data_IF_968530465351
#
_entry.id   IF_968530465351
#
_cell.length_a   1.000
_cell.length_b   1.000
_cell.length_c   1.000
_cell.angle_alpha   90.00
_cell.angle_beta   90.00
_cell.angle_gamma   90.00
#
_symmetry.space_group_name_H-M   'P 1'
#
loop_
_entity.id
_entity.type
_entity.pdbx_description
1 polymer ?
#
# COMPACT_ATOMS: atom_id res chain seq x y z
N UNK A 1 0.91 -19.71 -18.12
CA UNK A 1 -0.11 -20.08 -18.87
C UNK A 1 -1.56 -19.41 -18.05
N UNK A 2 -2.12 -17.56 -18.15
CA UNK A 2 -2.71 -17.40 -17.00
C UNK A 2 -4.13 -17.39 -17.35
N UNK A 3 -5.13 -17.95 -16.61
CA UNK A 3 -6.37 -17.98 -16.64
C UNK A 3 -7.15 -16.57 -16.07
N UNK A 4 -7.34 -15.87 -17.40
CA UNK A 4 -8.42 -14.77 -17.03
C UNK A 4 -9.62 -14.98 -16.79
N UNK A 5 -10.65 -14.40 -15.62
CA UNK A 5 -11.78 -14.44 -15.78
C UNK A 5 -12.35 -13.77 -16.22
N UNK A 6 -13.12 -13.87 -17.61
CA UNK A 6 -13.68 -13.08 -18.27
C UNK A 6 -15.36 -12.87 -17.69
N UNK A 7 -16.14 -11.35 -17.64
CA UNK A 7 -17.54 -11.72 -17.20
C UNK A 7 -18.49 -11.56 -18.43
N UNK A 8 -19.48 -11.71 -18.36
CA UNK A 8 -20.00 -12.17 -19.08
C UNK A 8 -21.26 -11.04 -18.75
N UNK A 9 -22.23 -9.95 -19.44
CA UNK A 9 -22.95 -8.92 -19.46
C UNK A 9 -24.14 -9.19 -18.92
N UNK A 10 -25.26 -9.04 -17.99
CA UNK A 10 -26.43 -9.26 -17.85
C UNK A 10 -27.17 -7.70 -17.89
N UNK A 11 -28.02 -7.68 -19.15
CA UNK A 11 -29.43 -6.51 -19.25
C UNK A 11 -29.88 -5.80 -18.45
N UNK A 12 -30.53 -5.04 -19.17
CA UNK A 12 -31.66 -3.98 -19.00
C UNK A 12 -32.65 -4.39 -18.40
N UNK A 13 -33.68 -3.84 -17.69
CA UNK A 13 -34.99 -4.00 -17.46
C UNK A 13 -35.62 -2.95 -17.18
N UNK A 14 -36.44 -2.27 -17.94
CA UNK A 14 -37.67 -0.97 -17.39
C UNK A 14 -38.68 -1.59 -16.77
N UNK A 15 -39.59 -0.85 -16.77
CA UNK A 15 -40.95 -0.66 -15.48
C UNK A 15 -41.26 -0.33 -14.49
N UNK A 16 -42.15 0.92 -14.71
CA UNK A 16 -42.79 1.76 -14.97
C UNK A 16 -44.42 1.43 -13.62
N UNK A 17 -44.65 2.94 -13.76
CA UNK A 17 -46.00 3.15 -12.95
C UNK A 17 -45.71 3.33 -11.52
N UNK A 18 -46.67 4.34 -10.78
CA UNK A 18 -47.06 5.87 -11.01
C UNK A 18 -48.18 5.68 -9.97
N UNK A 19 -48.37 7.61 -10.26
CA UNK A 19 -49.42 7.96 -8.96
C UNK A 19 -49.62 7.87 -7.13
N UNK A 20 -50.15 9.22 -7.06
CA UNK A 20 -50.71 9.56 -5.35
C UNK A 20 -49.77 10.61 -4.96
N UNK A 21 -50.75 12.07 -4.75
CA UNK A 21 -50.35 12.26 -3.88
C UNK A 21 -50.51 12.60 -2.49
N UNK A 22 -50.47 13.72 -1.50
CA UNK A 22 -50.67 13.85 0.00
C UNK A 22 -49.73 15.03 0.78
N UNK A 23 -50.28 16.18 0.47
CA UNK A 23 -49.56 17.19 1.55
C UNK A 23 -50.14 16.66 3.16
N UNK A 24 -49.03 16.65 4.01
CA UNK A 24 -49.39 17.17 5.52
C UNK A 24 -47.90 17.77 6.03
N UNK A 25 -48.36 19.25 6.44
CA UNK A 25 -46.82 20.27 7.38
C UNK A 25 -47.11 20.29 8.58
N UNK A 26 -45.92 19.46 9.04
CA UNK A 26 -45.54 19.19 10.30
C UNK A 26 -43.85 19.78 10.74
N UNK A 27 -44.15 21.15 11.26
CA UNK A 27 -43.06 22.59 12.02
C UNK A 27 -42.42 21.15 12.77
N UNK A 28 -41.06 21.41 12.65
CA UNK A 28 -39.81 20.43 14.15
C UNK A 28 -38.29 20.82 13.85
N UNK A 29 -38.43 22.25 14.46
CA UNK A 29 -36.85 23.08 14.26
C UNK A 29 -36.36 21.73 15.13
N UNK A 30 -35.16 21.46 14.19
CA UNK A 30 -33.96 20.60 14.65
C UNK A 30 -32.64 21.44 13.89
N UNK A 31 -31.61 21.57 15.43
CA UNK A 31 -30.75 22.25 15.13
C UNK A 31 -29.73 20.95 14.64
N UNK A 32 -30.05 21.10 13.04
CA UNK A 32 -28.58 20.51 12.67
C UNK A 32 -27.71 21.10 12.57
N UNK A 33 -26.33 20.98 13.07
CA UNK A 33 -24.85 21.41 13.13
C UNK A 33 -24.44 20.78 11.43
N UNK A 34 -25.34 21.36 10.41
CA UNK A 34 -24.47 21.28 9.20
C UNK A 34 -22.68 21.17 9.25
N UNK A 35 -22.25 20.10 9.50
CA UNK A 35 -20.63 19.80 9.20
C UNK A 35 -20.52 19.88 7.99
N UNK A 36 -20.05 20.72 7.57
CA UNK A 36 -19.87 21.06 6.12
C UNK A 36 -18.72 19.87 5.97
N UNK A 37 -18.84 18.84 4.43
CA UNK A 37 -17.59 17.99 4.29
C UNK A 37 -16.45 18.58 4.22
N UNK A 38 -15.34 18.62 5.46
CA UNK A 38 -14.64 18.80 5.30
C UNK A 38 -13.87 18.44 3.85
N UNK A 39 -13.05 19.22 2.82
CA UNK A 39 -11.94 18.51 2.29
C UNK A 39 -11.08 18.10 2.66
N UNK A 40 -10.50 17.36 1.39
CA UNK A 40 -8.78 16.58 1.73
C UNK A 40 -7.70 17.44 1.88
N UNK A 41 -7.76 18.77 1.39
CA UNK A 41 -7.09 20.06 2.15
C UNK A 41 -7.26 20.69 3.06
N UNK A 42 -8.19 20.84 3.95
CA UNK A 42 -8.80 21.26 4.93
C UNK A 42 -8.37 20.60 6.30
N UNK A 43 -8.42 19.03 6.19
CA UNK A 43 -7.22 18.24 6.57
C UNK A 43 -6.52 17.86 6.31
N UNK A 44 -5.64 18.39 5.87
CA UNK A 44 -4.24 18.25 5.94
C UNK A 44 -3.85 17.18 4.63
N UNK A 45 -4.29 16.74 3.92
CA UNK A 45 -3.90 15.89 2.75
C UNK A 45 -3.99 16.60 1.31
N UNK A 46 -3.08 16.34 0.94
CA UNK A 46 -2.77 17.50 -0.35
C UNK A 46 -3.22 16.38 -1.32
N UNK A 47 -4.11 16.58 -2.61
CA UNK A 47 -4.29 16.10 -3.57
C UNK A 47 -3.52 16.41 -4.38
N UNK A 48 -2.61 15.16 -5.03
CA UNK A 48 -1.40 16.14 -6.26
C UNK A 48 -2.21 15.01 -7.84
N UNK A 49 -2.21 15.35 -8.87
CA UNK A 49 -2.90 15.40 -10.11
C UNK A 49 -1.16 15.96 -11.11
N UNK A 50 -1.02 14.98 -12.15
CA UNK A 50 -0.22 15.87 -13.55
C UNK A 50 0.11 17.01 -13.11
N UNK A 51 -0.67 18.02 -13.10
CA UNK A 51 -0.51 19.82 -13.08
C UNK A 51 -0.13 20.21 -12.14
N UNK A 52 0.38 19.66 -10.58
CA UNK A 52 1.48 20.04 -9.64
C UNK A 52 1.69 19.13 -8.98
N UNK A 53 2.28 17.99 -10.04
CA UNK A 53 3.13 17.31 -9.59
C UNK A 53 4.73 17.65 -8.60
N UNK A 54 4.91 18.96 -9.51
CA UNK A 54 6.30 19.15 -9.46
C UNK A 54 6.48 20.04 -8.37
N UNK A 55 5.52 20.93 -8.21
CA UNK A 55 4.95 21.56 -7.45
C UNK A 55 5.79 21.34 -5.78
N UNK A 56 4.65 20.03 -5.63
CA UNK A 56 4.31 19.19 -4.84
C UNK A 56 5.62 18.37 -3.92
N UNK A 57 6.49 18.03 -5.47
CA UNK A 57 7.83 17.35 -5.03
C UNK A 57 8.66 18.16 -4.31
N UNK A 58 8.54 19.28 -4.73
CA UNK A 58 9.64 20.92 -4.60
C UNK A 58 9.27 20.93 -2.86
N UNK A 59 8.02 20.74 -2.47
CA UNK A 59 7.61 20.99 -1.02
C UNK A 59 7.82 19.64 0.01
N UNK A 60 7.98 18.56 -0.27
CA UNK A 60 8.37 17.35 -0.34
C UNK A 60 9.64 16.97 0.09
N UNK A 61 10.94 17.47 -0.93
CA UNK A 61 12.24 17.08 -0.81
C UNK A 61 12.35 18.21 0.67
N UNK A 62 12.02 19.39 0.85
CA UNK A 62 12.08 19.99 1.74
C UNK A 62 11.56 18.95 3.26
N UNK A 63 10.70 18.79 3.23
CA UNK A 63 9.55 18.24 4.46
C UNK A 63 10.50 16.56 5.02
N UNK A 64 10.97 16.17 3.89
CA UNK A 64 11.53 14.81 4.28
C UNK A 64 13.12 14.89 5.09
N UNK A 65 13.53 15.77 4.86
CA UNK A 65 15.22 16.38 5.77
C UNK A 65 14.83 16.42 7.26
N UNK A 66 13.85 16.75 7.60
CA UNK A 66 12.78 16.56 8.72
C UNK A 66 12.01 16.08 9.80
N UNK A 67 11.15 15.03 8.82
CA UNK A 67 10.45 14.17 8.77
C UNK A 67 10.40 13.07 7.68
N UNK A 68 11.38 11.94 8.50
CA UNK A 68 11.85 10.87 7.72
C UNK A 68 11.04 9.72 8.11
N UNK A 69 9.91 9.73 8.96
CA UNK A 69 9.00 8.76 8.84
C UNK A 69 8.19 8.69 7.75
N UNK A 70 8.07 7.65 7.11
CA UNK A 70 6.86 7.62 5.58
C UNK A 70 5.90 7.01 5.93
N UNK A 71 4.94 7.27 6.23
CA UNK A 71 3.53 6.11 6.31
C UNK A 71 3.49 5.85 4.64
N UNK A 72 2.82 4.50 3.89
CA UNK A 72 2.18 5.05 3.21
C UNK A 72 1.39 3.56 2.73
N UNK A 73 0.38 3.77 1.80
CA UNK A 73 -0.47 3.26 1.55
C UNK A 73 -1.04 3.36 0.06
N UNK A 74 -1.45 2.21 -0.90
CA UNK A 74 -1.88 1.99 -1.69
C UNK A 74 -3.12 2.00 -2.61
N UNK A 75 -3.44 2.70 -3.64
CA UNK A 75 -5.36 1.73 -4.02
C UNK A 75 -4.72 1.44 -5.46
N UNK A 76 -5.22 0.11 -5.72
CA UNK A 76 -5.44 -0.38 -6.74
C UNK A 76 -6.19 -1.69 -7.57
N UNK A 77 -6.87 -1.79 -8.71
CA UNK A 77 -7.41 -2.42 -8.93
C UNK A 77 -7.84 -4.09 -8.61
N UNK A 78 -7.46 -4.32 -7.73
CA UNK A 78 -7.48 -5.68 -7.29
C UNK A 78 -7.05 -6.83 -7.47
N UNK A 79 -7.32 -7.86 -7.75
CA UNK A 79 -7.01 -8.96 -7.81
C UNK A 79 -7.21 -9.85 -9.19
N UNK A 80 -6.82 -10.07 -10.32
CA UNK A 80 -7.83 -10.54 -11.84
C UNK A 80 -6.91 -11.82 -12.42
N UNK A 81 -5.83 -12.32 -11.36
CA UNK A 81 -4.97 -13.65 -12.22
C UNK A 81 -4.34 -14.41 -11.18
N UNK A 82 -4.56 -16.01 -11.33
CA UNK A 82 -4.29 -16.98 -9.99
C UNK A 82 -2.50 -17.28 -11.33
N UNK A 83 -1.38 -17.32 -10.27
CA UNK A 83 -0.66 -17.89 -10.66
C UNK A 83 -0.62 -19.74 -10.94
N UNK A 84 -0.76 -20.88 -11.92
CA UNK A 84 -0.57 -21.74 -12.10
C UNK A 84 1.14 -22.66 -12.19
N UNK A 85 0.74 -23.62 -11.44
CA UNK A 85 2.21 -24.36 -11.31
C UNK A 85 2.29 -25.10 -10.15
N UNK A 86 3.29 -25.67 -9.99
CA UNK A 86 3.95 -25.85 -8.60
C UNK A 86 4.57 -25.07 -8.03
N UNK A 87 4.61 -25.15 -7.03
CA UNK A 87 5.06 -23.62 -5.77
C UNK A 87 6.05 -24.45 -4.70
N UNK A 88 6.97 -23.81 -4.59
CA UNK A 88 8.54 -24.39 -3.59
C UNK A 88 7.58 -24.63 -2.30
N UNK A 89 6.77 -23.72 -1.39
CA UNK A 89 5.81 -23.35 -0.42
C UNK A 89 5.20 -22.18 -0.58
N UNK A 90 4.48 -22.40 0.14
CA UNK A 90 2.84 -21.64 1.00
C UNK A 90 3.76 -19.94 0.53
N UNK A 91 4.70 -19.61 0.82
CA UNK A 91 5.63 -18.38 0.74
C UNK A 91 5.32 -17.84 -0.95
N UNK A 92 6.38 -18.82 -1.47
CA UNK A 92 6.54 -18.90 -3.07
C UNK A 92 5.13 -18.68 -3.90
N UNK A 93 4.33 -19.10 -3.27
CA UNK A 93 2.81 -19.06 -4.33
C UNK A 93 2.26 -17.81 -3.84
N UNK A 94 2.79 -17.27 -2.09
CA UNK A 94 2.03 -15.72 -2.20
C UNK A 94 3.03 -15.15 -3.19
N UNK A 95 4.15 -14.97 -3.24
CA UNK A 95 4.60 -14.11 -3.74
C UNK A 95 4.64 -14.06 -4.99
N UNK A 96 4.57 -15.18 -5.71
CA UNK A 96 4.09 -15.63 -7.23
C UNK A 96 2.52 -14.87 -7.58
N UNK A 97 1.88 -15.57 -6.71
CA UNK A 97 0.62 -14.60 -6.35
C UNK A 97 0.31 -13.11 -6.11
N UNK A 98 1.12 -12.71 -5.81
CA UNK A 98 1.47 -10.83 -5.54
C UNK A 98 2.26 -10.65 -7.39
N UNK A 99 2.77 -11.01 -7.61
CA UNK A 99 3.73 -10.63 -8.73
C UNK A 99 3.11 -10.44 -9.83
N UNK A 100 2.47 -11.75 -9.90
CA UNK A 100 1.22 -11.66 -11.41
C UNK A 100 0.32 -10.70 -11.42
N UNK A 101 -0.10 -10.48 -9.92
CA UNK A 101 -1.57 -9.30 -9.96
C UNK A 101 -0.55 -7.69 -10.50
N UNK A 102 0.82 -7.64 -9.52
CA UNK A 102 1.26 -6.40 -10.32
C UNK A 102 1.71 -6.21 -11.06
N UNK A 103 2.81 -7.17 -12.06
CA UNK A 103 2.55 -7.20 -13.38
C UNK A 103 1.79 -6.52 -14.33
N UNK A 104 0.57 -7.55 -13.59
CA UNK A 104 -0.48 -7.18 -14.98
C UNK A 104 -1.37 -5.76 -15.01
N UNK A 105 -1.44 -5.26 -13.59
CA UNK A 105 -2.41 -3.97 -13.21
C UNK A 105 -1.65 -3.04 -13.24
N UNK A 106 -2.25 -1.87 -12.68
CA UNK A 106 -1.96 -0.16 -12.82
C UNK A 106 -2.46 -0.25 -11.53
N UNK A 107 -2.01 0.75 -10.65
CA UNK A 107 -1.73 1.42 -9.64
C UNK A 107 -2.58 2.64 -9.91
N UNK A 108 -3.57 3.24 -8.78
CA UNK A 108 -4.29 4.27 -8.67
C UNK A 108 -3.82 5.18 -7.74
N UNK A 109 -4.05 4.62 -6.57
CA UNK A 109 -3.18 6.05 -5.99
C UNK A 109 -2.33 5.63 -4.77
N UNK A 110 -1.29 6.38 -4.46
CA UNK A 110 -0.47 6.47 -3.47
C UNK A 110 -0.67 7.39 -2.43
N UNK A 111 -0.65 7.09 -0.96
CA UNK A 111 -0.51 8.21 -0.06
C UNK A 111 0.66 7.69 0.31
N UNK A 112 1.24 9.05 1.02
CA UNK A 112 2.54 9.17 1.62
C UNK A 112 2.34 10.47 2.50
N UNK A 113 2.67 10.13 3.71
CA UNK A 113 2.68 10.72 5.19
C UNK A 113 3.89 10.96 5.89
N UNK A 114 4.19 12.32 6.49
CA UNK A 114 5.69 12.32 6.83
C UNK A 114 5.37 12.87 8.36
N UNK A 115 6.48 12.05 9.27
CA UNK A 115 6.52 12.18 10.34
C UNK A 115 7.61 12.59 10.83
N UNK A 116 7.68 12.55 11.82
CA UNK A 116 9.42 13.48 12.68
C UNK A 116 9.48 11.96 13.99
N UNK A 117 10.41 12.04 14.46
CA UNK A 117 11.07 10.75 15.52
C UNK A 117 9.87 10.55 16.57
N UNK A 118 9.05 11.83 17.08
CA UNK A 118 8.26 11.68 18.08
C UNK A 118 6.79 11.58 17.47
N UNK A 119 6.63 11.43 16.16
CA UNK A 119 5.07 11.41 15.83
C UNK A 119 4.40 12.46 15.08
N UNK A 120 5.30 13.42 15.52
CA UNK A 120 4.40 14.52 14.57
C UNK A 120 4.78 15.01 13.39
N UNK A 121 3.51 15.79 13.10
CA UNK A 121 3.66 15.95 11.22
C UNK A 121 3.64 17.80 11.08
N UNK A 122 4.40 17.68 9.61
CA UNK A 122 4.93 18.95 9.45
C UNK A 122 3.63 19.91 9.56
N UNK A 123 3.86 21.18 9.71
CA UNK A 123 2.98 21.99 9.04
C UNK A 123 2.28 22.41 7.83
N UNK A 124 0.79 22.52 8.18
CA UNK A 124 0.23 22.39 6.76
C UNK A 124 0.16 21.12 6.22
N UNK A 125 0.15 21.01 4.74
CA UNK A 125 0.15 19.20 4.62
C UNK A 125 1.06 18.51 5.15
N UNK A 126 0.26 17.07 5.92
CA UNK A 126 1.42 16.38 6.13
C UNK A 126 1.44 15.09 5.47
N UNK A 127 0.06 14.75 4.41
CA UNK A 127 -0.15 14.03 3.48
C UNK A 127 -0.28 14.31 1.86
N UNK A 128 0.27 13.79 1.71
CA UNK A 128 0.14 13.85 -0.22
C UNK A 128 -0.12 12.14 -0.74
N UNK A 129 -1.76 12.84 -1.72
CA UNK A 129 -2.21 11.80 -2.66
C UNK A 129 -2.22 12.21 -3.61
N UNK A 130 -0.93 10.59 -4.16
CA UNK A 130 -1.06 11.12 -6.01
C UNK A 130 -1.81 10.21 -6.56
N UNK A 131 -2.50 11.02 -7.30
CA UNK A 131 -3.70 10.09 -8.47
C UNK A 131 -2.93 9.68 -9.51
N UNK A 132 -3.05 8.48 -10.03
CA UNK A 132 -1.87 8.02 -11.36
C UNK A 132 -2.99 7.99 -11.75
N UNK A 133 -2.32 7.86 -13.53
CA UNK A 133 -3.28 8.11 -14.93
C UNK A 133 -4.09 6.75 -14.30
N UNK A 134 -5.50 6.46 -15.11
CA UNK A 134 -6.06 4.80 -14.89
C UNK A 134 -7.40 5.47 -15.70
N UNK A 135 -7.71 4.08 -16.89
CA UNK A 135 -8.31 4.02 -17.90
C UNK A 135 -9.36 2.99 -17.74
N UNK A 136 -10.68 2.91 -17.67
CA UNK A 136 -11.58 1.70 -17.45
C UNK A 136 -12.11 1.58 -18.50
N UNK A 137 -11.10 1.96 -19.65
CA UNK A 137 -11.89 1.21 -21.05
C UNK A 137 -10.96 0.34 -21.87
N UNK A 138 -9.30 0.64 -21.11
CA UNK A 138 -7.65 0.09 -21.65
C UNK A 138 -7.31 -0.73 -20.04
N UNK A 139 -7.19 -0.37 -19.05
CA UNK A 139 -6.83 -0.94 -17.82
C UNK A 139 -7.44 -2.34 -17.70
N UNK A 140 -6.84 -3.39 -16.88
CA UNK A 140 -7.60 -4.53 -16.33
C UNK A 140 -7.93 -4.02 -14.97
N UNK A 141 -8.72 -4.98 -14.76
CA UNK A 141 -9.34 -4.23 -13.29
C UNK A 141 -10.40 -5.72 -12.46
N UNK A 142 -10.45 -5.95 -11.53
CA UNK A 142 -11.80 -6.67 -10.87
C UNK A 142 -12.76 -5.52 -10.69
N UNK A 143 -14.14 -5.70 -10.77
CA UNK A 143 -15.09 -5.22 -11.13
C UNK A 143 -15.58 -5.04 -8.97
N UNK A 144 -15.32 -5.74 -8.59
CA UNK A 144 -15.85 -5.53 -7.26
C UNK A 144 -14.49 -4.57 -6.32
N UNK A 145 -13.56 -4.38 -7.17
CA UNK A 145 -12.50 -3.75 -6.45
C UNK A 145 -12.80 -1.46 -7.03
N UNK A 146 -13.21 -2.07 -8.41
CA UNK A 146 -13.39 -0.60 -9.08
C UNK A 146 -14.63 0.46 -8.75
N UNK A 147 -16.12 -0.82 -8.24
CA UNK A 147 -16.79 -0.17 -7.60
C UNK A 147 -16.96 -0.21 -5.77
N UNK A 148 -15.99 -0.99 -5.36
CA UNK A 148 -15.65 -0.49 -4.11
C UNK A 148 -14.83 0.94 -3.88
N UNK A 149 -13.85 1.28 -5.10
CA UNK A 149 -13.11 2.51 -5.05
C UNK A 149 -13.67 3.86 -5.61
N UNK A 150 -14.91 3.14 -6.49
CA UNK A 150 -16.00 4.48 -6.70
C UNK A 150 -17.14 4.71 -5.81
N UNK A 151 -17.10 3.95 -4.45
CA UNK A 151 -18.11 4.51 -3.38
C UNK A 151 -17.59 5.08 -2.12
N UNK A 152 -15.73 4.77 -2.48
CA UNK A 152 -15.01 5.56 -1.14
C UNK A 152 -14.61 7.05 -1.85
N UNK A 153 -15.19 6.88 -3.47
CA UNK A 153 -15.29 8.65 -3.83
C UNK A 153 -13.58 8.79 -4.90
N UNK A 154 -13.56 7.66 -5.14
CA UNK A 154 -12.69 7.85 -6.57
C UNK A 154 -13.11 8.39 -7.93
N UNK A 155 -12.91 9.33 -8.30
CA UNK A 155 -12.92 9.75 -9.55
C UNK A 155 -12.22 9.53 -10.74
N UNK A 156 -12.77 8.05 -11.25
CA UNK A 156 -12.38 7.64 -12.57
C UNK A 156 -11.89 8.15 -13.57
N UNK A 157 -12.90 9.07 -14.13
CA UNK A 157 -12.50 10.31 -14.65
C UNK A 157 -11.90 10.95 -15.39
N UNK A 158 -11.61 11.85 -13.65
CA UNK A 158 -10.43 12.48 -13.47
C UNK A 158 -9.30 12.21 -13.36
N UNK A 159 -8.70 10.68 -13.38
CA UNK A 159 -7.87 9.94 -13.27
C UNK A 159 -7.45 9.53 -14.63
N UNK A 160 -8.74 9.39 -15.77
CA UNK A 160 -8.47 9.25 -17.09
C UNK A 160 -7.55 10.53 -17.83
N UNK A 161 -7.95 11.85 -17.34
CA UNK A 161 -7.91 12.85 -18.00
C UNK A 161 -6.52 13.65 -17.16
N UNK A 162 -6.70 13.61 -15.88
CA UNK A 162 -5.80 14.60 -15.19
C UNK A 162 -4.89 13.43 -14.61
N UNK A 163 -4.78 12.14 -14.29
CA UNK A 163 -3.66 11.39 -13.63
C UNK A 163 -2.33 11.85 -14.00
N UNK A 164 -1.47 11.83 -12.71
CA UNK A 164 0.00 11.15 -12.82
C UNK A 164 0.56 10.47 -13.70
N UNK A 165 1.04 10.41 -14.92
CA UNK A 165 2.32 9.15 -15.49
C UNK A 165 2.89 9.02 -14.66
N UNK A 166 2.74 7.34 -14.18
CA UNK A 166 3.36 6.75 -13.27
C UNK A 166 5.43 7.04 -13.69
N UNK A 167 5.77 7.38 -14.94
CA UNK A 167 7.44 7.60 -15.10
C UNK A 167 7.67 8.69 -14.79
N UNK A 168 6.93 9.65 -14.68
CA UNK A 168 6.93 11.12 -14.54
C UNK A 168 7.24 11.46 -12.33
N UNK A 169 6.56 10.69 -12.10
CA UNK A 169 6.62 10.59 -10.28
C UNK A 169 7.93 9.52 -10.18
N UNK A 170 8.09 8.55 -11.16
CA UNK A 170 9.19 7.25 -10.50
C UNK A 170 10.16 8.17 -10.84
N UNK A 171 10.78 8.94 -11.44
CA UNK A 171 11.57 9.98 -12.04
C UNK A 171 11.59 11.10 -10.80
N UNK A 172 10.92 11.77 -10.54
CA UNK A 172 10.84 12.30 -9.17
C UNK A 172 11.23 12.00 -7.48
N UNK A 173 10.31 10.69 -7.66
CA UNK A 173 10.65 10.10 -6.53
C UNK A 173 12.09 9.51 -6.35
N UNK A 174 12.42 9.23 -7.51
CA UNK A 174 13.91 8.19 -7.23
C UNK A 174 14.95 9.81 -6.98
N UNK A 175 14.86 10.81 -7.25
CA UNK A 175 15.55 11.66 -6.68
C UNK A 175 15.25 12.96 -5.45
N UNK A 176 14.33 12.66 -4.97
CA UNK A 176 13.55 13.27 -3.78
C UNK A 176 14.68 13.00 -2.64
N UNK A 177 15.04 11.78 -2.40
CA UNK A 177 15.89 12.05 -0.75
C UNK A 177 14.70 10.93 -0.20
N UNK A 178 13.51 10.27 -0.62
CA UNK A 178 12.86 9.76 0.10
C UNK A 178 13.15 8.18 -0.41
N UNK A 179 13.60 7.29 -1.56
CA UNK A 179 14.32 6.33 -1.58
C UNK A 179 15.50 6.07 -1.69
N UNK A 180 16.29 4.83 -1.23
CA UNK A 180 17.52 4.62 -1.29
C UNK A 180 18.28 4.81 -0.19
N UNK A 181 17.47 5.78 0.94
CA UNK A 181 18.24 6.62 2.03
C UNK A 181 17.96 5.47 3.22
N UNK A 182 18.99 5.14 3.78
CA UNK A 182 19.41 4.54 5.45
C UNK A 182 18.36 5.95 6.58
N UNK A 183 18.41 6.69 6.60
CA UNK A 183 17.86 7.54 7.38
C UNK A 183 16.16 7.48 7.38
N UNK A 184 15.72 6.89 6.27
CA UNK A 184 14.29 7.07 6.04
C UNK A 184 13.31 5.50 6.32
N UNK A 185 12.49 5.47 7.28
CA UNK A 185 12.15 4.79 7.91
C UNK A 185 10.42 4.69 7.36
N UNK A 186 10.26 3.67 6.37
CA UNK A 186 8.93 3.86 6.35
C UNK A 186 8.06 2.58 6.88
N UNK A 187 6.51 3.38 7.04
CA UNK A 187 5.74 2.86 7.92
C UNK A 187 4.72 1.98 7.10
N UNK A 188 4.04 1.02 7.29
CA UNK A 188 3.89 0.60 6.13
C UNK A 188 2.16 -0.48 7.31
N UNK A 189 1.19 -0.80 6.19
CA UNK A 189 0.37 -1.91 6.95
C UNK A 189 -0.26 -2.98 5.58
N UNK A 190 0.27 -4.23 6.46
CA UNK A 190 -0.14 -5.29 5.20
C UNK A 190 0.49 -5.37 4.12
N UNK A 191 1.48 -4.80 3.44
CA UNK A 191 1.92 -3.90 2.38
C UNK A 191 2.73 -4.40 1.28
N UNK A 192 2.90 -5.82 1.45
CA UNK A 192 3.37 -6.43 0.23
C UNK A 192 2.90 -5.94 -1.04
N UNK A 193 1.56 -5.90 -1.47
CA UNK A 193 1.06 -5.24 -2.77
C UNK A 193 1.97 -4.06 -2.93
N UNK A 194 1.57 -3.21 -2.10
CA UNK A 194 1.98 -1.66 -1.97
C UNK A 194 3.39 -1.62 -2.11
N UNK A 195 4.53 -2.50 -1.99
CA UNK A 195 6.18 -2.67 -2.13
C UNK A 195 6.21 -2.85 -3.40
N UNK A 196 5.32 -3.80 -3.76
CA UNK A 196 4.86 -4.50 -5.49
C UNK A 196 5.09 -3.63 -6.26
N UNK A 197 4.11 -2.72 -5.62
CA UNK A 197 3.57 -1.59 -6.72
C UNK A 197 4.79 -0.48 -7.02
N UNK A 198 5.36 0.17 -5.98
CA UNK A 198 6.33 1.02 -5.58
C UNK A 198 7.69 0.57 -6.34
N UNK A 199 7.89 -0.69 -6.03
CA UNK A 199 9.34 -1.22 -6.73
C UNK A 199 9.48 -1.53 -8.10
N UNK A 200 7.72 -1.66 -8.58
CA UNK A 200 7.44 -1.74 -10.42
C UNK A 200 7.57 -0.66 -10.68
N UNK A 201 6.94 0.58 -10.32
CA UNK A 201 7.43 1.55 -10.62
C UNK A 201 8.75 2.32 -10.75
N UNK A 202 9.41 2.33 -9.65
CA UNK A 202 10.73 2.98 -9.78
C UNK A 202 12.01 2.12 -10.33
N UNK A 203 11.70 0.50 -10.97
CA UNK A 203 12.25 0.01 -11.63
C UNK A 203 12.21 -0.05 -13.19
N UNK A 204 11.06 0.24 -13.64
CA UNK A 204 9.89 0.11 -14.57
C UNK A 204 10.33 -1.16 -15.19
N UNK A 205 10.38 -2.42 -13.96
CA UNK A 205 10.54 -3.55 -14.80
C UNK A 205 9.69 -4.10 -14.16
N UNK A 206 8.92 -5.62 -14.98
CA UNK A 206 8.89 -6.67 -14.13
C UNK A 206 9.12 -7.33 -13.12
N UNK A 207 8.28 -7.49 -11.90
CA UNK A 207 8.37 -7.73 -10.36
C UNK A 207 9.61 -9.19 -11.01
N UNK A 208 10.89 -9.59 -9.76
CA UNK A 208 11.72 -10.46 -9.89
C UNK A 208 11.16 -12.35 -9.86
N UNK A 209 12.13 -13.05 -10.98
CA UNK A 209 11.58 -14.29 -10.65
C UNK A 209 11.59 -14.59 -9.28
N UNK A 210 12.07 -14.57 -8.33
CA UNK A 210 11.96 -15.52 -7.02
C UNK A 210 11.82 -14.09 -5.83
N UNK A 211 11.37 -14.46 -4.72
CA UNK A 211 10.98 -13.99 -3.98
C UNK A 211 12.49 -13.58 -3.08
N UNK A 212 13.61 -14.06 -3.30
CA UNK A 212 14.55 -13.23 -2.66
C UNK A 212 15.09 -12.65 -3.56
N UNK A 213 15.48 -12.71 -4.97
CA UNK A 213 15.96 -11.31 -5.42
C UNK A 213 14.43 -10.29 -5.23
N UNK A 214 13.50 -10.36 -5.09
CA UNK A 214 12.40 -8.96 -4.47
C UNK A 214 12.56 -8.62 -3.51
N UNK A 215 13.71 -9.36 -2.67
CA UNK A 215 13.70 -8.86 -1.10
C UNK A 215 15.28 -8.30 -1.01
N UNK A 216 15.97 -8.71 -1.75
CA UNK A 216 17.47 -8.20 -2.07
C UNK A 216 17.45 -6.81 -2.99
N UNK A 217 16.14 -6.25 -3.58
CA UNK A 217 16.09 -5.16 -4.60
C UNK A 217 15.27 -4.13 -3.91
N UNK A 218 14.34 -4.62 -3.27
CA UNK A 218 13.64 -4.17 -2.22
C UNK A 218 13.89 -3.03 -0.71
N UNK A 219 15.18 -4.08 -0.05
CA UNK A 219 16.34 -3.84 0.55
C UNK A 219 16.84 -2.55 -0.10
N UNK A 220 17.72 -2.35 -0.82
CA UNK A 220 18.48 -1.02 -1.86
C UNK A 220 17.18 -0.04 -1.74
N UNK A 221 16.34 -0.46 -2.11
CA UNK A 221 15.13 0.94 -2.23
C UNK A 221 14.44 1.55 -1.09
N UNK A 222 13.98 0.37 0.10
CA UNK A 222 13.27 0.79 1.17
C UNK A 222 14.58 0.38 2.12
N UNK A 223 15.69 0.64 2.50
CA UNK A 223 16.41 0.21 3.50
C UNK A 223 15.93 -0.22 5.23
N UNK A 224 14.63 0.77 5.33
CA UNK A 224 14.20 0.48 6.69
C UNK A 224 12.78 0.72 6.27
N UNK A 225 11.93 -1.02 6.80
CA UNK A 225 10.31 -0.83 6.56
C UNK A 225 9.70 -1.35 8.25
N UNK A 226 9.06 -0.66 8.57
CA UNK A 226 7.74 -1.32 9.57
C UNK A 226 6.57 -1.60 8.92
N UNK A 227 6.27 -2.61 9.09
CA UNK A 227 4.93 -3.04 8.55
C UNK A 227 4.09 -3.58 10.14
N UNK A 228 3.19 -2.47 10.14
CA UNK A 228 2.01 -2.65 11.75
C UNK A 228 1.52 -3.59 11.35
N UNK A 229 0.94 -4.19 10.51
CA UNK A 229 0.10 -5.41 10.81
C UNK A 229 1.15 -6.96 11.29
N UNK A 230 2.26 -6.84 10.81
CA UNK A 230 3.25 -7.69 11.63
C UNK A 230 3.82 -7.66 12.53
N UNK A 231 4.12 -6.14 13.12
CA UNK A 231 4.41 -6.07 14.31
C UNK A 231 2.85 -5.92 15.39
N UNK A 232 2.18 -5.75 15.19
CA UNK A 232 1.07 -6.58 15.81
C UNK A 232 0.61 -8.05 16.49
N UNK A 233 1.52 -8.49 15.63
CA UNK A 233 1.80 -10.08 15.93
C UNK A 233 2.60 -10.03 17.42
N UNK A 234 3.33 -9.35 17.81
CA UNK A 234 3.47 -9.39 19.40
C UNK A 234 2.64 -8.74 19.86
N UNK A 235 1.93 -8.08 19.77
CA UNK A 235 0.85 -7.49 20.50
C UNK A 235 0.00 -7.98 20.68
N UNK A 236 -0.41 -8.13 22.42
CA UNK A 236 -1.46 -8.92 23.21
C UNK A 236 -3.13 -7.85 22.50
N UNK A 237 -3.87 -8.64 21.98
CA UNK A 237 -4.56 -8.04 21.45
C UNK A 237 -5.17 -7.09 20.62
N UNK A 238 -3.96 -6.84 19.84
CA UNK A 238 -3.79 -6.34 17.85
C UNK A 238 -4.80 -7.22 17.46
N UNK A 239 -5.94 -7.22 16.94
CA UNK A 239 -5.90 -7.96 15.37
C UNK A 239 -7.03 -7.24 14.18
N UNK A 240 -7.40 -7.38 12.93
CA UNK A 240 -7.94 -6.87 12.19
C UNK A 240 -7.44 -6.44 11.12
N UNK A 241 -8.16 -5.77 10.22
CA UNK A 241 -7.77 -5.28 9.26
C UNK A 241 -7.53 -3.35 9.93
N UNK A 242 -6.89 -2.30 8.92
CA UNK A 242 -6.62 -0.92 9.63
C UNK A 242 -7.34 -0.36 10.46
N UNK A 243 -8.73 -0.15 9.76
CA UNK A 243 -9.78 0.47 10.54
C UNK A 243 -10.19 -0.34 11.98
N UNK A 244 -10.03 -1.39 11.92
CA UNK A 244 -10.43 -2.36 13.57
C UNK A 244 -9.37 -1.97 14.29
N UNK A 245 -7.99 -1.80 13.43
CA UNK A 245 -6.83 -1.58 14.48
C UNK A 245 -6.78 -0.18 15.10
N UNK A 246 -7.35 0.70 13.97
CA UNK A 246 -7.16 2.51 14.50
C UNK A 246 -8.61 2.41 15.61
N UNK A 247 -9.74 1.79 15.58
CA UNK A 247 -10.78 1.67 16.60
C UNK A 247 -10.04 0.90 17.97
N UNK A 248 -9.53 -0.05 17.96
CA UNK A 248 -9.24 -0.65 19.31
C UNK A 248 -7.85 0.25 19.66
N UNK A 249 -7.14 1.37 18.76
CA UNK A 249 -6.05 2.28 19.68
C UNK A 249 -7.05 3.63 19.48
N UNK A 250 -7.68 3.51 19.75
CA UNK A 250 -8.80 4.97 19.87
C UNK A 250 -8.37 6.37 18.85
N UNK A 251 -8.32 5.39 17.52
CA UNK A 251 -7.85 6.60 16.55
C UNK A 251 -8.61 7.13 15.61
N UNK A 252 -9.02 8.33 15.85
CA UNK A 252 -9.74 8.97 14.68
C UNK A 252 -9.44 8.90 13.38
N UNK A 253 -9.73 8.98 12.68
CA UNK A 253 -9.62 8.71 10.96
C UNK A 253 -9.92 10.32 10.42
N UNK A 254 -8.84 10.43 9.71
CA UNK A 254 -8.36 12.00 8.51
C UNK A 254 -8.80 11.63 7.39
N UNK A 255 -9.65 11.88 6.79
CA UNK A 255 -10.03 11.88 4.91
C UNK A 255 -11.43 10.75 4.90
N UNK A 256 -11.48 10.29 3.72
CA UNK A 256 -12.57 9.27 3.20
C UNK A 256 -11.59 8.55 3.52
N UNK A 257 -11.89 7.29 3.97
CA UNK A 257 -11.72 5.81 3.89
C UNK A 257 -11.60 4.81 2.91
N UNK A 258 -10.51 4.27 2.60
CA UNK A 258 -9.91 3.71 1.44
C UNK A 258 -9.83 4.31 0.23
N UNK A 259 -9.16 5.39 0.66
CA UNK A 259 -8.43 6.68 -0.36
C UNK A 259 -6.63 6.40 0.16
N UNK A 260 -6.07 6.52 -0.50
CA UNK A 260 -4.85 5.98 0.09
C UNK A 260 -4.04 6.99 0.78
N UNK A 261 -4.35 8.42 1.02
CA UNK A 261 -3.83 9.80 1.85
C UNK A 261 -4.41 8.97 2.68
N UNK A 262 -6.00 8.91 3.01
CA UNK A 262 -6.15 8.83 4.51
C UNK A 262 -5.75 7.61 5.52
N UNK A 263 -5.62 6.43 4.30
CA UNK A 263 -4.76 5.61 4.77
C UNK A 263 -3.66 5.16 5.40
N UNK A 264 -2.81 6.01 4.61
CA UNK A 264 -1.23 6.34 5.09
C UNK A 264 -1.36 7.32 6.34
N UNK A 265 -2.11 8.01 6.48
CA UNK A 265 -2.29 8.81 7.56
C UNK A 265 -2.30 8.25 8.77
N UNK A 266 -3.89 7.27 8.39
CA UNK A 266 -4.11 6.60 9.66
C UNK A 266 -3.03 5.49 9.86
N UNK A 267 -2.46 4.63 9.25
CA UNK A 267 -1.27 3.63 9.38
C UNK A 267 0.20 4.09 9.79
N UNK A 268 0.44 5.64 9.54
CA UNK A 268 1.25 6.48 10.65
C UNK A 268 0.60 6.59 11.88
N UNK A 269 -0.39 7.24 12.40
CA UNK A 269 -1.05 7.41 13.72
C UNK A 269 -1.19 6.27 14.71
N UNK A 270 -1.45 5.16 13.93
CA UNK A 270 -1.51 3.76 14.38
C UNK A 270 -0.11 3.28 14.45
N UNK A 271 0.89 3.13 13.88
CA UNK A 271 1.97 3.37 14.30
C UNK A 271 2.62 3.65 15.88
N UNK A 272 2.66 4.92 15.56
CA UNK A 272 2.90 5.53 16.74
C UNK A 272 2.85 5.86 17.77
N UNK A 273 1.11 5.30 18.02
CA UNK A 273 0.40 4.89 19.04
C UNK A 273 0.38 3.29 19.58
N UNK A 274 0.74 2.67 18.45
CA UNK A 274 1.30 1.42 19.02
C UNK A 274 2.76 1.04 19.47
N UNK A 275 3.25 2.24 19.29
CA UNK A 275 4.59 2.01 19.73
C UNK A 275 4.97 2.88 21.27
N UNK A 276 3.92 4.04 21.20
CA UNK A 276 3.74 4.22 22.39
C UNK A 276 2.87 3.61 23.83
N UNK A 277 2.17 2.51 23.55
CA UNK A 277 1.87 1.78 24.07
C UNK A 277 1.93 0.41 24.74
N UNK A 278 2.62 0.12 23.71
CA UNK A 278 3.34 -1.84 23.66
C UNK A 278 4.59 -1.38 23.60
N UNK A 279 5.52 0.13 23.92
CA UNK A 279 6.92 0.00 24.16
C UNK A 279 7.65 -0.79 23.12
N UNK A 280 7.62 -0.75 21.99
CA UNK A 280 8.81 -0.94 21.03
C UNK A 280 10.20 -0.03 21.18
N UNK A 281 10.77 -0.17 22.59
CA UNK A 281 11.88 0.43 23.11
C UNK A 281 12.93 0.16 22.30
N UNK A 282 12.94 -1.08 21.22
CA UNK A 282 14.53 -1.24 20.51
C UNK A 282 14.21 -0.38 19.45
N UNK A 283 13.18 0.24 18.94
CA UNK A 283 13.38 1.09 17.58
C UNK A 283 14.47 2.12 17.52
N UNK A 284 14.90 2.46 18.58
CA UNK A 284 15.37 3.89 18.98
C UNK A 284 16.99 3.34 19.16
N UNK A 285 17.74 2.34 18.58
CA UNK A 285 19.06 2.12 18.60
C UNK A 285 20.20 3.18 17.42
N UNK A 286 20.08 4.21 17.93
CA UNK A 286 21.35 5.19 17.46
C UNK A 286 22.47 4.61 18.77
N UNK A 287 22.80 3.52 18.81
CA UNK A 287 23.91 3.29 18.71
C UNK A 287 24.73 1.93 19.20
N UNK A 288 26.13 2.23 18.09
CA UNK A 288 26.88 1.16 17.52
C UNK A 288 27.15 0.10 18.49
N UNK A 289 26.50 -0.78 18.30
CA UNK A 289 26.81 -2.40 18.84
C UNK A 289 25.86 -3.38 18.63
N UNK A 290 26.54 -4.31 17.08
CA UNK A 290 25.95 -5.78 17.22
C UNK A 290 24.78 -6.32 17.34
N UNK A 291 23.89 -6.20 16.23
CA UNK A 291 23.28 -7.54 16.61
C UNK A 291 21.72 -7.88 16.53
N UNK A 292 21.26 -6.79 16.93
CA UNK A 292 19.75 -7.11 17.66
C UNK A 292 18.71 -6.22 16.76
N UNK A 293 18.78 -5.28 16.01
CA UNK A 293 17.83 -4.46 15.13
C UNK A 293 17.24 -5.95 14.23
N UNK A 294 15.93 -5.61 14.85
CA UNK A 294 14.80 -6.46 13.74
C UNK A 294 14.49 -5.70 12.65
N UNK A 295 15.92 -5.74 11.60
CA UNK A 295 15.29 -5.31 10.76
C UNK A 295 14.04 -6.29 9.92
N UNK A 296 12.88 -5.34 9.85
CA UNK A 296 11.57 -6.21 9.76
C UNK A 296 11.52 -5.69 7.99
N UNK A 297 12.91 -6.35 7.43
CA UNK A 297 12.50 -6.98 5.88
C UNK A 297 11.95 -8.23 5.46
N UNK A 298 11.85 -8.76 7.07
CA UNK A 298 10.92 -9.94 7.24
C UNK A 298 9.62 -9.23 7.32
N UNK A 299 9.08 -9.03 6.44
CA UNK A 299 7.86 -8.92 5.93
C UNK A 299 6.97 -10.28 6.12
N UNK A 300 6.97 -10.71 6.99
CA UNK A 300 6.90 -12.34 7.46
C UNK A 300 5.58 -12.84 7.18
N UNK A 301 5.72 -13.76 5.80
CA UNK A 301 4.94 -14.23 4.77
C UNK A 301 3.83 -13.34 4.41
N UNK A 302 3.62 -12.63 2.91
CA UNK A 302 2.79 -12.10 2.36
C UNK A 302 1.39 -12.65 2.62
N UNK A 303 1.01 -12.31 3.76
CA UNK A 303 -0.66 -13.00 3.86
C UNK A 303 -1.54 -11.82 2.49
N UNK A 304 -2.19 -12.96 1.39
CA UNK A 304 -2.66 -12.06 0.04
C UNK A 304 -3.98 -11.97 1.26
N UNK A 305 -4.19 -10.62 1.28
CA UNK A 305 -5.49 -10.39 2.37
C UNK A 305 -6.85 -10.43 1.13
N UNK A 306 -7.23 -10.55 0.56
CA UNK A 306 -8.20 -11.50 -0.19
C UNK A 306 -9.33 -12.18 0.69
N UNK A 307 -10.14 -11.25 1.65
CA UNK A 307 -11.24 -11.76 1.75
C UNK A 307 -12.15 -12.36 1.03
N UNK A 308 -11.84 -13.69 0.32
CA UNK A 308 -13.04 -14.53 -0.11
C UNK A 308 -14.35 -15.24 0.80
N UNK A 309 -15.43 -14.17 0.45
CA UNK A 309 -17.16 -13.89 0.75
C UNK A 309 -17.19 -14.86 0.35
N UNK A 310 -17.24 -16.38 0.39
CA UNK A 310 -17.83 -17.35 -0.39
C UNK A 310 -18.46 -18.26 1.36
N UNK A 311 -19.78 -17.97 1.32
CA UNK A 311 -21.14 -19.07 1.66
C UNK A 311 -19.98 -20.56 1.65
N UNK A 312 -19.91 -21.21 3.19
CA UNK A 312 -20.14 -22.24 3.51
C UNK A 312 -21.36 -22.91 2.48
N UNK A 313 -21.30 -23.67 1.32
CA UNK A 313 -22.43 -24.30 1.10
C UNK A 313 -21.70 -25.93 2.07
N UNK A 314 -22.48 -26.70 2.78
CA UNK A 314 -22.16 -27.94 3.65
C UNK A 314 -22.51 -29.29 3.05
N UNK A 315 -21.94 -29.88 2.54
CA UNK A 315 -22.27 -31.44 2.40
C UNK A 315 -21.32 -32.78 3.25
N UNK A 316 -22.32 -32.90 3.86
CA UNK A 316 -22.17 -33.96 4.75
C UNK A 316 -21.92 -35.80 4.22
N UNK A 317 -21.06 -36.13 5.16
CA UNK A 317 -20.89 -37.88 5.09
C UNK A 317 -19.99 -38.86 4.43
N UNK A 318 -18.95 -39.11 4.89
CA UNK A 318 -18.38 -40.13 4.24
C UNK A 318 -16.98 -40.82 5.54
N UNK A 319 -16.89 -40.98 6.42
CA UNK A 319 -16.19 -42.02 6.94
C UNK A 319 -14.93 -42.49 6.60
N UNK A 320 -13.95 -42.75 7.60
CA UNK A 320 -12.56 -42.90 7.45
C UNK A 320 -11.86 -42.99 8.68
N UNK A 321 -11.85 -43.48 9.74
CA UNK A 321 -11.25 -42.87 10.56
C UNK A 321 -9.14 -43.20 10.73
N UNK A 322 -8.13 -42.73 11.44
CA UNK A 322 -6.93 -42.85 12.26
C UNK A 322 -7.29 -41.84 13.25
N UNK A 323 -7.59 -43.02 14.48
CA UNK A 323 -6.79 -42.00 15.77
C UNK A 323 -5.58 -41.85 15.97
N UNK A 324 -4.87 -40.74 16.39
CA UNK A 324 -3.48 -40.54 16.47
C UNK A 324 -4.01 -39.29 17.45
N UNK A 325 -3.37 -39.36 18.67
CA UNK A 325 -3.09 -38.43 19.53
C UNK A 325 -1.84 -37.52 19.55
N UNK A 326 -1.63 -36.44 18.65
CA UNK A 326 -0.62 -35.26 18.99
C UNK A 326 -0.89 -34.22 19.51
N UNK A 327 -0.26 -34.69 21.10
CA UNK A 327 -0.30 -33.15 21.76
C UNK A 327 0.06 -31.97 21.14
N UNK A 328 -0.32 -30.75 21.63
CA UNK A 328 0.21 -29.47 21.73
C UNK A 328 1.73 -29.41 22.04
N UNK A 329 2.26 -29.25 20.85
CA UNK A 329 3.56 -28.60 21.00
C UNK A 329 4.06 -27.20 20.65
N UNK A 330 3.97 -26.55 21.27
CA UNK A 330 4.45 -24.99 20.93
C UNK A 330 6.23 -25.20 20.56
N UNK A 331 5.98 -24.37 19.19
CA UNK A 331 7.63 -24.36 18.57
C UNK A 331 7.65 -22.98 18.16
N UNK A 332 7.95 -21.84 19.02
CA UNK A 332 9.21 -21.52 19.75
C UNK A 332 10.35 -21.93 18.64
N UNK A 333 11.06 -20.40 17.83
CA UNK A 333 12.32 -21.33 17.23
C UNK A 333 12.55 -21.01 16.08
N UNK A 334 12.70 -19.94 15.41
CA UNK A 334 12.95 -20.30 14.09
C UNK A 334 14.05 -18.79 13.43
N UNK A 335 15.19 -18.47 14.52
CA UNK A 335 15.85 -17.83 13.93
C UNK A 335 16.61 -18.18 13.27
N UNK A 336 17.15 -17.76 11.91
CA UNK A 336 17.87 -18.09 10.49
C UNK A 336 18.77 -17.07 9.87
N UNK A 337 19.39 -16.49 10.83
CA UNK A 337 20.95 -15.66 10.46
C UNK A 337 21.42 -16.67 8.98
N UNK A 338 21.08 -16.08 7.86
CA UNK A 338 21.85 -16.15 6.80
C UNK A 338 22.66 -15.36 6.54
N UNK A 339 23.91 -15.39 6.89
CA UNK A 339 24.97 -14.59 6.04
C UNK A 339 25.14 -14.75 4.32
N UNK A 340 24.72 -14.16 3.68
CA UNK A 340 24.88 -14.49 2.66
C UNK A 340 26.15 -14.10 1.64
N UNK A 341 26.65 -15.29 1.06
CA UNK A 341 28.14 -14.69 0.42
C UNK A 341 27.55 -14.41 -0.83
N UNK A 342 27.06 -12.98 -1.14
CA UNK A 342 26.40 -12.97 -2.82
C UNK A 342 27.38 -11.49 -2.79
N UNK A 343 28.01 -11.21 -3.32
CA UNK A 343 28.75 -10.36 -4.08
C UNK A 343 28.39 -10.09 -5.08
N UNK A 344 28.43 -10.97 -6.26
CA UNK A 344 27.84 -10.71 -7.09
C UNK A 344 26.60 -10.70 -7.88
N UNK A 345 25.50 -10.97 -7.01
CA UNK A 345 24.19 -10.84 -7.12
C UNK A 345 23.81 -9.49 -6.98
N UNK A 346 24.68 -8.44 -5.82
CA UNK A 346 24.75 -7.34 -5.44
C UNK A 346 25.04 -6.15 -6.40
N UNK A 347 26.64 -6.81 -6.66
CA UNK A 347 26.79 -5.66 -7.88
C UNK A 347 26.05 -5.44 -8.80
N UNK A 348 25.56 -6.62 -9.61
CA UNK A 348 24.52 -6.61 -10.71
C UNK A 348 23.17 -5.47 -10.62
N UNK A 349 22.53 -6.08 -9.61
CA UNK A 349 21.62 -4.95 -9.20
C UNK A 349 21.23 -3.76 -8.50
N UNK A 350 22.94 -3.53 -7.99
CA UNK A 350 23.61 -2.07 -7.87
C UNK A 350 23.69 -1.28 -9.08
N UNK A 351 24.22 -1.94 -10.03
CA UNK A 351 24.68 -1.79 -11.52
C UNK A 351 23.23 -1.55 -12.28
N UNK A 352 22.12 -2.21 -11.96
CA UNK A 352 21.03 -1.87 -12.85
C UNK A 352 20.14 -0.58 -12.19
N UNK A 353 20.06 -0.40 -10.97
CA UNK A 353 19.82 0.47 -10.35
C UNK A 353 20.83 1.92 -10.68
N UNK A 354 21.73 1.90 -10.65
CA UNK A 354 22.51 3.33 -11.22
C UNK A 354 22.73 3.31 -12.64
N UNK A 355 22.29 2.33 -13.45
CA UNK A 355 22.00 2.68 -14.65
C UNK A 355 21.00 2.91 -14.97
N UNK A 356 20.37 2.40 -13.79
CA UNK A 356 18.74 3.48 -14.19
C UNK A 356 18.39 5.00 -13.90
N UNK A 357 19.24 4.93 -12.39
CA UNK A 357 19.58 6.30 -12.29
C UNK A 357 19.87 7.11 -13.15
N UNK A 358 21.36 7.05 -13.68
CA UNK A 358 21.87 7.22 -15.25
C UNK A 358 21.21 7.72 -16.51
N UNK A 359 20.10 6.27 -16.42
CA UNK A 359 19.19 6.93 -17.79
C UNK A 359 18.17 7.88 -17.47
N UNK A 360 17.33 7.98 -16.18
CA UNK A 360 16.55 8.76 -15.36
C UNK A 360 16.98 10.11 -15.12
N UNK A 361 18.47 10.14 -14.96
CA UNK A 361 19.28 11.37 -15.13
C UNK A 361 18.94 12.26 -16.83
N UNK A 362 19.17 11.41 -17.48
CA UNK A 362 20.05 11.83 -18.77
C UNK A 362 18.76 12.48 -19.16
N UNK A 363 17.25 11.63 -19.22
CA UNK A 363 16.43 11.77 -19.82
C UNK A 363 16.00 13.18 -18.95
N UNK A 364 15.79 13.60 -17.69
CA UNK A 364 15.43 14.77 -16.99
C UNK A 364 16.31 16.14 -17.29
N UNK A 365 17.29 15.74 -18.17
CA UNK A 365 18.08 16.74 -18.84
C UNK A 365 17.98 16.96 -19.76
N UNK A 366 17.40 16.28 -20.70
CA UNK A 366 17.13 16.21 -22.17
C UNK A 366 15.98 16.71 -22.20
N UNK A 367 14.66 16.18 -21.49
CA UNK A 367 13.73 16.96 -21.22
C UNK A 367 13.61 18.68 -20.56
N UNK A 368 14.55 18.81 -19.90
CA UNK A 368 14.83 20.23 -19.37
C UNK A 368 15.20 20.97 -20.58
N UNK A 369 16.24 20.80 -21.56
CA UNK A 369 16.78 21.22 -22.95
C UNK A 369 15.55 21.03 -24.26
N UNK A 370 14.62 21.10 -23.81
CA UNK A 370 13.97 20.56 -24.84
C UNK A 370 12.61 21.89 -24.84
N UNK A 371 12.41 22.11 -23.18
CA UNK A 371 11.46 22.93 -22.85
C UNK A 371 11.73 24.45 -22.87
N UNK A 372 13.33 24.85 -22.60
CA UNK A 372 14.12 26.04 -22.26
C UNK A 372 14.02 26.32 -24.53
#
# INVERSE_FOLDING_TARGET
MFFIKNGMPSAVSGGGGGGGGGNHAGSGGGNGNNMNPQTNEECGIRDVWRHNLDEEFRTIRHIVQKYHYVAMDTEFPGVVARPVGEFRSSADYQYQFLRCNVDLLRIIQLGLTFMDEEGHTPPGFSTWQFNFKFNLNEDMYAQDSIDLLQNSGIQFKKHEEDGIDPLDFAELLMTSGIVLMDNIKWLSFHSGYDFGYLLKLLTDQNLPAEESDFFELLRIYFPTIYDVKYLMKSCKNLKGGLQEVADQLELRRVGPQHQAGSDSLLTGMAFFKMREVHGFGFLNSSSSSKNDDINVTDCGTMDSGVGNGSREIGDSAGTGGCTGKCANINNSSGFVSFECNCGESFENVLNQSINHIDTMLKIHVVKKELEE
#
